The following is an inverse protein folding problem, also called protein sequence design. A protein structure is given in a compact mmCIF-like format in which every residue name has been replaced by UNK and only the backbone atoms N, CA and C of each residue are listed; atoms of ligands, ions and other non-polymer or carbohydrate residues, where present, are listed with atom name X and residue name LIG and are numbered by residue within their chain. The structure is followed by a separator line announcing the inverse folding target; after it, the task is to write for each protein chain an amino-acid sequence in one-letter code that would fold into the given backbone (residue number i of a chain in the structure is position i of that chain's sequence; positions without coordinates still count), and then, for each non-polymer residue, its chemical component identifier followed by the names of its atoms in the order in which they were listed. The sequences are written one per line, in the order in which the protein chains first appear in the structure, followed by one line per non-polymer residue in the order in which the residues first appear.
data_IF_542301255979
#
_entry.id   IF_542301255979
#
_cell.length_a   1.000
_cell.length_b   1.000
_cell.length_c   1.000
_cell.angle_alpha   90.00
_cell.angle_beta   90.00
_cell.angle_gamma   90.00
#
_symmetry.space_group_name_H-M   'P 1'
#
loop_
_entity.id
_entity.type
_entity.pdbx_description
1 polymer ?
#
# COMPACT_ATOMS: atom_id res chain seq x y z
N UNK A 1 5.29 18.03 4.20
CA UNK A 1 6.44 18.83 4.49
C UNK A 1 6.05 20.48 4.75
N UNK A 2 4.76 21.30 4.33
CA UNK A 2 4.90 22.48 4.95
C UNK A 2 4.18 22.40 6.52
N UNK A 3 3.29 22.12 6.85
CA UNK A 3 2.54 22.13 7.76
C UNK A 3 2.89 21.54 9.37
N UNK A 4 4.00 20.85 9.57
CA UNK A 4 4.04 19.86 10.57
C UNK A 4 3.62 18.37 9.88
N UNK A 5 4.30 17.21 10.56
CA UNK A 5 3.89 15.70 9.80
C UNK A 5 3.16 15.60 11.03
N UNK A 6 2.88 15.69 12.17
CA UNK A 6 1.68 14.96 13.18
C UNK A 6 0.45 15.74 13.40
N UNK A 7 0.55 17.00 12.72
CA UNK A 7 -0.88 18.12 12.71
C UNK A 7 -1.09 17.04 11.03
N UNK A 8 -0.81 17.10 9.92
CA UNK A 8 -1.50 16.34 8.97
C UNK A 8 -2.01 15.31 9.28
N UNK A 9 -0.78 14.18 9.95
CA UNK A 9 -1.66 12.73 10.58
C UNK A 9 -3.17 13.13 10.84
N UNK A 10 -3.38 13.96 12.14
CA UNK A 10 -4.24 14.41 12.57
C UNK A 10 -5.55 14.80 11.58
N UNK A 11 -5.51 15.96 10.41
CA UNK A 11 -6.33 16.44 9.19
C UNK A 11 -6.75 15.34 8.76
N UNK A 12 -5.75 14.32 8.46
CA UNK A 12 -5.91 12.83 7.70
C UNK A 12 -6.74 11.44 8.19
N UNK A 13 -6.37 11.73 9.78
CA UNK A 13 -7.47 10.84 10.23
C UNK A 13 -8.34 11.03 10.90
N UNK A 14 -8.79 12.55 10.39
CA UNK A 14 -10.43 13.51 11.06
C UNK A 14 -10.97 13.26 9.49
N UNK A 15 -9.88 13.69 8.59
CA UNK A 15 -11.07 13.60 7.03
C UNK A 15 -11.62 12.12 6.71
N UNK A 16 -10.56 10.95 7.08
CA UNK A 16 -11.13 9.77 6.81
C UNK A 16 -12.08 9.34 7.49
N UNK A 17 -12.11 9.38 8.70
CA UNK A 17 -12.92 9.15 9.46
C UNK A 17 -14.73 10.00 9.62
N UNK A 18 -14.59 11.29 8.97
CA UNK A 18 -15.63 11.98 8.96
C UNK A 18 -16.50 11.17 7.55
N UNK A 19 -15.30 11.25 6.33
CA UNK A 19 -16.14 10.96 4.86
C UNK A 19 -16.65 9.47 5.40
N UNK A 20 -15.97 8.41 6.56
CA UNK A 20 -16.60 7.40 6.31
C UNK A 20 -18.22 7.92 7.07
N UNK A 21 -17.74 7.81 8.57
CA UNK A 21 -19.44 8.64 8.61
C UNK A 21 -19.92 9.36 7.84
N UNK A 22 -19.93 9.97 6.86
CA UNK A 22 -20.96 10.57 6.36
C UNK A 22 -21.49 9.73 5.42
N UNK A 23 -20.60 8.74 5.02
CA UNK A 23 -20.82 7.51 4.10
C UNK A 23 -22.20 7.07 4.53
N UNK A 24 -22.81 6.95 5.42
CA UNK A 24 -23.72 6.05 5.88
C UNK A 24 -25.42 6.95 5.51
N UNK A 25 -24.96 8.33 5.29
CA UNK A 25 -26.40 9.54 5.10
C UNK A 25 -25.82 9.33 3.57
N UNK A 26 -25.60 8.70 2.74
CA UNK A 26 -25.91 8.73 1.26
C UNK A 26 -27.31 8.15 0.81
N UNK A 27 -28.33 8.69 0.04
CA UNK A 27 -29.22 8.49 -0.16
C UNK A 27 -28.74 7.72 -2.29
N UNK A 28 -28.05 7.99 -2.83
CA UNK A 28 -28.24 7.68 -3.77
C UNK A 28 -26.80 7.36 -4.59
N UNK A 29 -26.16 6.74 -5.31
CA UNK A 29 -24.86 6.26 -5.64
C UNK A 29 -23.80 7.30 -6.14
N UNK A 30 -24.49 8.48 -6.48
CA UNK A 30 -23.54 9.71 -7.30
C UNK A 30 -22.90 10.23 -5.45
N UNK A 31 -23.73 10.54 -4.88
CA UNK A 31 -23.41 10.42 -3.26
C UNK A 31 -22.35 9.81 -2.76
N UNK A 32 -22.78 8.62 -2.64
CA UNK A 32 -21.46 7.75 -2.19
C UNK A 32 -20.23 7.66 -2.96
N UNK A 33 -20.41 7.97 -4.28
CA UNK A 33 -19.17 7.77 -5.27
C UNK A 33 -18.25 9.19 -4.46
N UNK A 34 -18.85 10.40 -4.50
CA UNK A 34 -18.60 11.62 -4.49
C UNK A 34 -17.87 11.70 -3.01
N UNK A 35 -19.10 10.91 -1.86
CA UNK A 35 -18.04 10.71 -0.57
C UNK A 35 -16.96 9.51 -0.56
N UNK A 36 -17.02 8.99 -1.24
CA UNK A 36 -15.73 7.80 -1.24
C UNK A 36 -14.54 8.26 -1.77
N UNK A 37 -14.95 9.11 -2.85
CA UNK A 37 -13.50 10.14 -3.55
C UNK A 37 -12.94 11.21 -2.59
N UNK A 38 -13.78 11.10 -1.86
CA UNK A 38 -13.36 12.67 -0.51
C UNK A 38 -12.80 11.69 0.42
N UNK A 39 -13.28 10.48 0.55
CA UNK A 39 -12.48 9.61 1.74
C UNK A 39 -11.40 9.27 0.98
N UNK A 40 -10.98 8.71 0.08
CA UNK A 40 -9.84 8.17 -0.74
C UNK A 40 -8.76 9.10 -0.34
N UNK A 41 -9.18 10.40 -0.47
CA UNK A 41 -8.12 11.43 -0.50
C UNK A 41 -7.31 11.40 1.23
N UNK A 42 -8.22 11.24 1.76
CA UNK A 42 -7.51 11.29 3.33
C UNK A 42 -6.94 9.65 3.66
N UNK A 43 -7.19 8.80 3.20
CA UNK A 43 -6.64 7.56 2.99
C UNK A 43 -4.96 7.12 2.05
N UNK A 44 -5.05 7.86 0.87
CA UNK A 44 -4.03 8.19 0.60
C UNK A 44 -2.44 9.18 1.04
N UNK A 45 -3.21 10.21 1.92
CA UNK A 45 -2.58 11.15 2.12
C UNK A 45 -2.06 10.53 3.78
N UNK A 46 -2.76 9.83 4.48
CA UNK A 46 -2.56 9.14 5.67
C UNK A 46 -1.03 8.07 5.83
N UNK A 47 -1.42 7.16 4.68
CA UNK A 47 -0.51 6.52 4.49
C UNK A 47 1.70 7.18 4.32
N UNK A 48 1.08 7.88 3.68
CA UNK A 48 2.21 8.73 2.91
C UNK A 48 2.74 9.36 4.11
N UNK A 49 2.10 10.06 4.89
CA UNK A 49 2.70 10.82 6.18
C UNK A 49 3.17 10.04 7.57
N UNK A 50 2.06 9.35 7.42
CA UNK A 50 2.49 7.73 8.79
C UNK A 50 3.51 7.03 8.33
N UNK A 51 4.24 6.77 7.29
CA UNK A 51 5.29 5.76 6.67
C UNK A 51 6.81 6.58 6.43
N UNK A 52 6.83 7.82 6.36
CA UNK A 52 7.78 8.75 6.19
C UNK A 52 8.12 9.06 7.71
N UNK A 53 7.33 9.59 8.63
CA UNK A 53 7.36 10.10 10.14
C UNK A 53 8.21 8.53 11.18
N UNK A 54 6.99 7.29 10.61
CA UNK A 54 7.78 6.16 11.81
C UNK A 54 9.18 6.02 10.98
N UNK A 55 9.47 6.15 9.55
CA UNK A 55 10.87 6.19 8.88
C UNK A 55 11.96 6.98 9.72
N UNK A 56 11.18 8.15 10.33
CA UNK A 56 12.43 9.65 10.78
C UNK A 56 12.70 8.78 12.19
N UNK A 57 11.71 8.49 12.66
CA UNK A 57 11.84 8.12 14.10
C UNK A 57 12.29 6.90 14.22
N UNK A 58 12.43 5.99 14.03
CA UNK A 58 12.96 4.98 14.35
C UNK A 58 14.26 4.40 13.49
N UNK A 59 15.69 4.05 14.17
CA UNK A 59 16.90 3.53 13.92
C UNK A 59 16.67 3.22 12.44
N UNK A 60 17.66 3.28 11.47
CA UNK A 60 17.46 2.29 10.59
C UNK A 60 18.01 1.37 10.64
N UNK A 61 18.31 0.58 11.26
CA UNK A 61 18.07 -1.10 11.89
C UNK A 61 17.40 -1.91 11.67
N UNK A 62 16.14 -1.04 12.16
CA UNK A 62 14.65 -1.35 12.58
C UNK A 62 13.83 -1.20 11.90
N UNK A 63 13.82 -0.31 11.17
CA UNK A 63 13.11 0.39 10.17
C UNK A 63 11.79 -0.35 9.81
N UNK A 64 12.34 -1.44 8.87
CA UNK A 64 11.81 -2.31 8.16
C UNK A 64 10.71 -2.93 9.40
N UNK A 65 11.27 -3.72 10.09
CA UNK A 65 10.80 -4.33 11.45
C UNK A 65 9.35 -3.33 12.04
N UNK A 66 9.50 -1.86 12.26
CA UNK A 66 8.23 -1.31 12.91
C UNK A 66 7.63 -1.06 12.03
N UNK A 67 7.92 -0.94 10.44
CA UNK A 67 7.17 -0.04 9.10
C UNK A 67 5.96 -1.58 8.65
N UNK A 68 6.81 -2.51 8.93
CA UNK A 68 6.02 -3.93 8.50
C UNK A 68 4.85 -3.97 9.94
N UNK A 69 5.24 -3.83 10.99
CA UNK A 69 4.44 -4.45 12.05
C UNK A 69 3.41 -2.99 12.08
N UNK A 70 3.55 -2.48 12.03
CA UNK A 70 2.56 -1.31 11.83
C UNK A 70 1.12 -1.45 10.86
N UNK A 71 1.77 -2.14 9.60
CA UNK A 71 0.79 -2.34 7.98
C UNK A 71 -0.14 -3.38 8.78
N UNK A 72 0.96 -4.49 9.67
CA UNK A 72 0.06 -5.52 10.49
C UNK A 72 -1.08 -5.56 10.99
N UNK A 73 -1.62 -3.94 11.10
CA UNK A 73 -2.92 -3.32 11.33
C UNK A 73 -3.88 -3.50 10.58
N UNK A 74 -3.68 -3.50 9.17
CA UNK A 74 -4.26 -3.38 7.67
C UNK A 74 -4.92 -4.55 7.71
N UNK A 75 -4.58 -5.61 7.75
CA UNK A 75 -4.43 -7.38 7.79
C UNK A 75 -6.02 -7.76 9.40
N UNK A 76 -5.41 -7.23 10.54
CA UNK A 76 -6.41 -7.06 11.54
C UNK A 76 -7.61 -6.28 11.26
N UNK A 77 -7.44 -5.29 10.71
CA UNK A 77 -8.93 -4.52 10.49
C UNK A 77 -9.86 -5.21 9.74
N UNK A 78 -8.69 -5.73 8.44
CA UNK A 78 -9.59 -6.58 7.50
C UNK A 78 -10.06 -7.55 7.49
N UNK A 79 -9.28 -8.31 8.64
CA UNK A 79 -10.16 -9.64 8.88
C UNK A 79 -11.28 -9.64 10.06
N UNK A 80 -11.56 -8.84 11.02
CA UNK A 80 -12.19 -8.17 11.81
C UNK A 80 -13.47 -7.76 11.02
N UNK A 81 -13.61 -6.64 10.60
CA UNK A 81 -14.00 -6.21 9.06
C UNK A 81 -15.01 -7.40 8.92
N UNK A 82 -14.52 -8.72 7.96
CA UNK A 82 -14.84 -9.71 6.87
C UNK A 82 -16.31 -10.59 8.32
N UNK A 83 -15.84 -10.47 9.73
CA UNK A 83 -16.45 -11.41 10.31
C UNK A 83 -17.34 -10.50 11.07
N UNK A 84 -17.40 -9.08 11.76
CA UNK A 84 -18.31 -8.36 12.18
C UNK A 84 -18.81 -7.64 11.67
N UNK A 85 -18.62 -6.87 10.55
CA UNK A 85 -19.57 -6.10 9.46
C UNK A 85 -21.14 -6.40 9.13
N UNK A 86 -20.63 -7.60 8.59
CA UNK A 86 -21.83 -8.57 7.97
C UNK A 86 -23.12 -8.86 8.87
N UNK A 87 -22.71 -9.54 10.27
CA UNK A 87 -23.57 -10.11 11.18
C UNK A 87 -24.03 -8.70 11.70
N UNK A 88 -23.12 -8.09 11.84
CA UNK A 88 -23.80 -6.65 12.88
C UNK A 88 -24.95 -5.81 11.77
N UNK A 89 -24.52 -5.74 10.79
CA UNK A 89 -25.38 -5.03 9.72
C UNK A 89 -26.92 -5.96 9.78
N UNK A 90 -26.96 -6.99 9.82
CA UNK A 90 -27.89 -8.09 9.39
C UNK A 90 -28.81 -7.84 11.03
N UNK A 91 -28.61 -7.44 11.88
CA UNK A 91 -28.99 -7.27 12.98
C UNK A 91 -29.86 -6.24 12.79
N UNK A 92 -30.04 -5.18 12.25
CA UNK A 92 -31.07 -4.49 12.04
C UNK A 92 -31.53 -4.30 10.09
N UNK A 93 -32.59 -3.40 10.39
CA UNK A 93 -33.57 -3.36 9.21
C UNK A 93 -32.05 -3.19 7.69
N UNK A 94 -32.41 -3.96 6.45
CA UNK A 94 -31.49 -3.97 5.66
C UNK A 94 -31.32 -2.47 4.87
N UNK A 95 -32.14 -1.66 5.43
CA UNK A 95 -31.72 0.11 4.98
C UNK A 95 -30.61 0.40 6.05
N UNK A 96 -30.95 0.31 6.85
CA UNK A 96 -29.97 1.15 8.25
C UNK A 96 -29.05 0.22 8.29
N UNK A 97 -28.92 -1.28 8.65
CA UNK A 97 -27.79 -2.41 9.03
C UNK A 97 -26.31 -1.41 8.32
N UNK A 98 -26.39 -1.67 6.96
CA UNK A 98 -25.10 -0.85 5.82
C UNK A 98 -24.88 0.76 6.59
N UNK A 99 -25.81 1.27 7.15
CA UNK A 99 -25.30 2.74 7.40
C UNK A 99 -25.27 2.69 8.75
N UNK A 100 -25.16 1.91 9.96
CA UNK A 100 -24.52 2.08 10.98
C UNK A 100 -23.21 1.65 11.07
N UNK A 101 -22.32 0.60 10.10
CA UNK A 101 -21.56 0.57 10.14
C UNK A 101 -20.29 1.16 9.37
N UNK A 102 -20.72 2.12 8.86
CA UNK A 102 -20.21 3.50 8.05
C UNK A 102 -20.30 4.43 9.31
N UNK A 103 -21.51 4.72 10.54
CA UNK A 103 -21.45 5.79 11.58
C UNK A 103 -20.38 5.12 12.49
N UNK A 104 -19.57 3.57 12.64
CA UNK A 104 -18.94 3.14 13.72
C UNK A 104 -17.66 3.34 13.04
N UNK A 105 -17.08 4.22 11.64
CA UNK A 105 -16.44 4.80 11.04
C UNK A 105 -15.75 5.60 11.57
N UNK A 106 -16.43 6.54 12.49
CA UNK A 106 -16.26 7.76 13.40
C UNK A 106 -15.20 7.29 14.24
N UNK A 107 -14.74 5.92 14.79
CA UNK A 107 -14.16 5.41 15.90
C UNK A 107 -12.74 6.06 15.50
N UNK A 108 -12.23 5.73 14.70
CA UNK A 108 -10.56 6.26 14.26
C UNK A 108 -10.24 7.61 14.63
N UNK A 109 -11.32 8.49 14.55
CA UNK A 109 -10.82 10.10 15.14
C UNK A 109 -10.56 9.94 16.55
N UNK A 110 -11.24 8.90 17.48
CA UNK A 110 -10.97 8.67 19.08
C UNK A 110 -9.04 9.08 18.89
N UNK A 111 -8.28 8.23 18.23
CA UNK A 111 -6.77 8.48 17.86
C UNK A 111 -6.30 9.49 18.10
N UNK A 112 -7.28 10.76 17.36
CA UNK A 112 -6.12 11.86 17.61
C UNK A 112 -6.19 12.73 19.16
N UNK A 113 -6.83 11.88 19.74
CA UNK A 113 -7.09 12.71 20.91
C UNK A 113 -5.02 11.86 21.81
N UNK A 114 -4.84 10.63 21.20
CA UNK A 114 -3.76 10.09 21.18
C UNK A 114 -2.27 10.48 21.03
N UNK A 115 -2.76 10.83 19.70
CA UNK A 115 -1.86 11.69 18.65
C UNK A 115 -1.47 12.94 18.94
N UNK A 116 -2.32 13.43 19.11
CA UNK A 116 -1.94 15.30 20.20
C UNK A 116 -1.22 15.03 21.45
N UNK A 117 -1.28 13.98 22.12
CA UNK A 117 -0.59 13.98 23.34
C UNK A 117 0.98 13.86 23.67
N UNK A 118 1.18 13.21 21.75
CA UNK A 118 2.51 12.73 21.90
C UNK A 118 3.34 13.30 21.05
N UNK A 119 3.07 14.13 20.12
CA UNK A 119 3.72 14.46 18.93
C UNK A 119 4.43 15.47 19.29
N UNK A 120 6.00 16.20 19.78
CA UNK A 120 6.48 16.75 18.75
C UNK A 120 6.91 16.66 17.99
N UNK A 121 7.13 17.70 16.90
CA UNK A 121 7.33 17.32 15.57
C UNK A 121 8.81 16.96 15.75
N UNK A 122 9.29 15.58 15.31
CA UNK A 122 10.72 14.87 15.04
C UNK A 122 11.29 15.93 14.78
N UNK A 123 12.54 15.95 15.71
CA UNK A 123 14.10 17.06 15.35
C UNK A 123 14.64 17.07 14.23
N UNK A 124 14.24 16.00 13.63
CA UNK A 124 14.83 15.74 11.89
C UNK A 124 14.17 16.62 10.71
N UNK A 125 12.56 16.34 11.23
CA UNK A 125 12.13 17.66 10.53
C UNK A 125 12.42 18.79 10.28
N UNK A 126 12.26 19.22 11.70
CA UNK A 126 12.75 20.47 12.15
C UNK A 126 14.41 20.50 11.63
N UNK A 127 15.07 20.08 11.83
CA UNK A 127 16.31 20.43 11.35
C UNK A 127 16.07 20.44 9.65
N UNK A 128 15.54 19.56 8.56
CA UNK A 128 15.33 19.41 7.20
C UNK A 128 14.84 20.71 7.22
N UNK A 129 13.62 20.94 7.78
CA UNK A 129 13.21 21.65 6.85
C UNK A 129 14.06 23.32 7.61
N UNK A 130 14.88 23.51 8.26
CA UNK A 130 15.47 24.74 8.62
C UNK A 130 16.93 24.48 7.67
N UNK A 131 17.79 23.49 7.59
CA UNK A 131 18.94 23.05 6.04
C UNK A 131 18.26 23.62 4.78
N UNK A 132 16.99 23.41 4.82
CA UNK A 132 16.14 23.45 3.24
C UNK A 132 15.76 25.49 3.06
N UNK A 133 15.39 26.03 4.08
CA UNK A 133 15.20 27.12 4.03
C UNK A 133 16.45 28.06 4.05
N UNK A 134 17.55 27.48 4.32
CA UNK A 134 19.07 28.02 4.45
C UNK A 134 19.53 28.17 3.02
N UNK A 135 19.14 26.82 2.24
CA UNK A 135 19.95 26.99 0.91
C UNK A 135 18.87 27.43 -0.61
N UNK A 136 18.09 27.98 0.20
CA UNK A 136 16.89 28.91 -0.41
C UNK A 136 16.03 27.79 -1.76
N UNK A 137 16.72 26.25 -1.97
CA UNK A 137 15.88 25.70 -2.65
C UNK A 137 14.46 24.96 -2.29
N UNK A 138 13.60 25.68 -2.83
CA UNK A 138 11.92 24.88 -3.25
C UNK A 138 11.93 23.56 -3.97
N UNK A 139 12.09 22.80 -3.29
CA UNK A 139 11.55 21.66 -3.76
C UNK A 139 10.37 21.22 -4.18
N UNK A 140 9.92 21.37 -5.59
CA UNK A 140 8.79 21.59 -6.38
C UNK A 140 7.88 20.10 -6.18
N UNK A 141 7.03 19.86 -6.02
CA UNK A 141 5.86 18.89 -6.05
C UNK A 141 6.50 17.82 -7.63
N UNK A 142 6.99 18.47 -9.06
CA UNK A 142 7.59 17.57 -10.14
C UNK A 142 8.76 17.93 -9.82
N UNK A 143 9.40 17.66 -8.82
CA UNK A 143 11.19 17.18 -8.81
C UNK A 143 11.31 15.67 -9.47
N UNK A 144 9.99 15.11 -8.86
CA UNK A 144 10.23 13.81 -9.25
C UNK A 144 10.28 13.32 -10.51
N UNK A 145 9.68 14.03 -11.22
CA UNK A 145 9.82 13.97 -13.07
C UNK A 145 10.69 14.59 -13.82
N UNK A 146 11.93 15.03 -12.62
CA UNK A 146 13.71 15.21 -13.58
C UNK A 146 13.90 14.15 -13.90
N UNK A 147 14.52 14.28 -15.43
CA UNK A 147 15.38 12.91 -15.92
C UNK A 147 16.11 11.91 -15.21
N UNK A 148 16.30 12.68 -14.27
CA UNK A 148 17.14 11.87 -12.87
C UNK A 148 16.45 10.79 -11.99
N UNK A 149 15.58 11.53 -11.37
CA UNK A 149 14.89 10.77 -10.67
C UNK A 149 13.64 10.05 -11.53
N UNK A 150 13.15 10.27 -12.80
CA UNK A 150 11.99 10.09 -13.11
C UNK A 150 11.88 8.27 -13.69
N UNK A 151 12.97 7.88 -13.95
CA UNK A 151 13.43 5.88 -14.14
C UNK A 151 12.74 5.57 -12.36
N UNK A 152 13.11 5.73 -11.29
CA UNK A 152 12.98 5.43 -10.20
C UNK A 152 11.36 5.70 -9.81
N UNK A 153 10.89 6.54 -10.39
CA UNK A 153 9.87 7.36 -10.09
C UNK A 153 8.72 6.36 -10.95
N UNK A 154 9.18 6.05 -11.90
CA UNK A 154 8.39 5.14 -12.83
C UNK A 154 8.44 3.94 -12.55
N UNK A 155 9.43 3.45 -12.23
CA UNK A 155 9.21 1.70 -11.91
C UNK A 155 8.90 1.82 -10.53
N UNK A 156 9.41 2.32 -9.58
CA UNK A 156 8.15 2.61 -8.80
C UNK A 156 7.25 2.67 -8.57
N UNK A 157 6.44 3.09 -8.94
CA UNK A 157 4.66 3.69 -9.47
C UNK A 157 4.44 1.76 -10.26
N UNK A 158 5.14 1.72 -10.89
CA UNK A 158 4.99 0.14 -11.74
C UNK A 158 5.27 -0.86 -10.59
N UNK A 159 6.42 -1.29 -9.80
CA UNK A 159 5.85 -2.14 -9.11
C UNK A 159 4.72 -2.14 -7.68
N UNK A 160 4.51 -0.74 -7.87
CA UNK A 160 3.00 -0.20 -6.72
C UNK A 160 1.88 -0.61 -7.68
N UNK A 161 1.98 -0.59 -9.22
CA UNK A 161 0.95 -1.01 -9.65
C UNK A 161 0.76 -2.12 -9.37
N UNK A 162 1.68 -3.24 -9.95
CA UNK A 162 1.94 -4.68 -9.88
C UNK A 162 1.51 -5.33 -9.04
N UNK A 163 1.68 -4.80 -7.77
CA UNK A 163 1.52 -5.69 -6.52
C UNK A 163 0.12 -5.65 -5.95
N UNK A 164 0.09 -3.90 -5.68
CA UNK A 164 -1.63 -3.87 -5.22
C UNK A 164 -2.96 -4.18 -6.47
N UNK A 165 -2.56 -3.90 -8.00
CA UNK A 165 -3.29 -4.82 -8.89
C UNK A 165 -3.59 -6.11 -8.79
N UNK A 166 -2.64 -6.89 -8.41
CA UNK A 166 -2.18 -8.40 -8.05
C UNK A 166 -2.92 -8.53 -6.29
N UNK A 167 -3.25 -7.76 -5.92
CA UNK A 167 -4.04 -8.40 -4.73
C UNK A 167 -5.27 -8.00 -4.65
N UNK A 168 -5.41 -6.54 -5.22
CA UNK A 168 -6.95 -6.37 -5.49
C UNK A 168 -7.82 -7.25 -6.52
N UNK A 169 -6.93 -7.42 -7.43
CA UNK A 169 -7.82 -8.40 -8.39
C UNK A 169 -8.27 -10.13 -7.49
N UNK A 170 -7.70 -9.92 -6.33
CA UNK A 170 -8.39 -11.16 -5.75
C UNK A 170 -9.05 -11.14 -4.43
N UNK A 171 -8.47 -9.98 -3.47
CA UNK A 171 -9.18 -9.56 -2.26
C UNK A 171 -10.60 -9.20 -2.60
N UNK A 172 -10.93 -8.18 -3.50
CA UNK A 172 -11.87 -7.35 -3.77
C UNK A 172 -13.35 -8.58 -3.85
N UNK A 173 -13.11 -9.52 -4.57
CA UNK A 173 -13.93 -10.51 -5.35
C UNK A 173 -13.77 -11.61 -4.11
N UNK A 174 -12.98 -11.97 -3.46
CA UNK A 174 -12.74 -13.05 -2.39
C UNK A 174 -14.35 -13.32 -1.81
N UNK A 175 -14.76 -12.40 -1.01
CA UNK A 175 -16.01 -12.85 -0.41
C UNK A 175 -16.98 -13.41 -2.26
N UNK A 176 -17.04 -12.79 -2.90
CA UNK A 176 -18.19 -12.99 -3.98
C UNK A 176 -17.63 -14.20 -4.41
N UNK A 177 -15.98 -14.53 -4.65
CA UNK A 177 -15.73 -16.29 -5.00
C UNK A 177 -16.16 -17.18 -4.46
N UNK A 178 -16.04 -17.41 -2.77
CA UNK A 178 -16.15 -17.99 -2.09
C UNK A 178 -17.37 -18.45 -1.63
N UNK A 179 -18.47 -17.22 -2.31
CA UNK A 179 -20.25 -17.56 -1.73
C UNK A 179 -20.50 -17.85 -3.29
N UNK A 180 -20.61 -17.53 -4.57
CA UNK A 180 -20.81 -17.43 -5.67
C UNK A 180 -20.39 -19.19 -6.69
N UNK A 181 -18.63 -18.85 -6.47
CA UNK A 181 -18.27 -20.46 -7.20
C UNK A 181 -18.24 -21.07 -6.06
N UNK A 182 -17.57 -21.27 -4.75
CA UNK A 182 -17.73 -22.18 -3.78
C UNK A 182 -18.69 -22.73 -3.00
N UNK A 183 -20.15 -21.68 -3.50
CA UNK A 183 -21.39 -21.88 -2.63
C UNK A 183 -21.44 -21.98 -1.02
N UNK A 184 -20.30 -21.03 -0.92
CA UNK A 184 -20.53 -21.00 0.85
C UNK A 184 -21.30 -20.36 1.30
N UNK A 185 -22.00 -20.42 2.60
CA UNK A 185 -22.72 -19.40 3.27
C UNK A 185 -21.66 -18.19 3.35
N UNK A 186 -22.44 -16.74 3.24
CA UNK A 186 -21.87 -15.70 3.38
C UNK A 186 -20.88 -15.50 5.06
N UNK A 187 -21.33 -15.98 5.64
CA UNK A 187 -20.82 -16.23 7.31
C UNK A 187 -19.37 -17.17 7.20
N UNK A 188 -19.81 -18.05 6.40
CA UNK A 188 -18.27 -18.78 6.12
C UNK A 188 -17.57 -18.48 5.52
N UNK A 189 -17.84 -17.42 4.48
CA UNK A 189 -16.67 -16.76 3.63
C UNK A 189 -15.91 -15.67 4.51
N UNK A 190 -17.08 -15.15 5.30
CA UNK A 190 -16.15 -13.92 5.98
C UNK A 190 -14.91 -14.98 7.09
N UNK A 191 -15.21 -15.83 7.20
CA UNK A 191 -14.35 -16.85 7.97
C UNK A 191 -13.26 -17.09 7.20
N UNK A 192 -13.17 -17.55 6.12
CA UNK A 192 -12.04 -17.45 5.17
C UNK A 192 -11.25 -16.24 4.88
N UNK A 193 -11.88 -15.04 4.79
CA UNK A 193 -11.46 -13.77 4.54
C UNK A 193 -11.07 -13.71 6.00
N UNK A 194 -11.09 -13.94 7.08
CA UNK A 194 -10.59 -13.62 8.23
C UNK A 194 -8.94 -14.50 8.67
N UNK A 195 -9.40 -16.02 8.14
CA UNK A 195 -8.14 -16.87 7.86
C UNK A 195 -6.94 -16.18 6.98
N UNK A 196 -7.40 -15.56 5.84
CA UNK A 196 -6.72 -15.23 5.26
C UNK A 196 -5.75 -13.64 5.77
N UNK A 197 -6.67 -12.73 6.51
CA UNK A 197 -6.33 -11.99 6.99
C UNK A 197 -4.80 -12.03 8.20
N UNK A 198 -5.64 -13.06 8.73
CA UNK A 198 -4.66 -13.78 9.94
C UNK A 198 -3.46 -14.46 9.25
N UNK A 199 -3.14 -15.05 8.09
CA UNK A 199 -1.79 -15.55 7.15
C UNK A 199 -1.24 -13.98 6.96
N UNK A 200 -2.27 -12.91 6.38
CA UNK A 200 -1.19 -11.66 5.71
C UNK A 200 -0.60 -11.06 7.32
N UNK A 201 -1.33 -10.72 8.48
CA UNK A 201 -0.78 -10.16 9.70
C UNK A 201 0.84 -11.37 9.91
N UNK A 202 0.77 -12.63 9.42
CA UNK A 202 2.22 -13.22 9.67
C UNK A 202 3.14 -12.65 8.81
N UNK A 203 2.28 -12.99 7.58
CA UNK A 203 3.25 -12.54 6.57
C UNK A 203 3.62 -11.23 6.45
N UNK A 204 3.00 -9.82 6.72
CA UNK A 204 3.81 -8.65 7.47
C UNK A 204 4.77 -8.56 8.23
N UNK A 205 4.44 -9.67 9.43
CA UNK A 205 5.96 -9.50 10.43
C UNK A 205 7.03 -10.23 9.63
N UNK A 206 6.87 -11.53 8.92
CA UNK A 206 7.96 -12.30 8.10
C UNK A 206 8.60 -11.35 6.80
N UNK A 207 8.10 -10.68 6.21
CA UNK A 207 8.12 -10.03 5.22
C UNK A 207 8.97 -8.52 6.01
N UNK A 208 8.92 -8.22 7.09
CA UNK A 208 9.64 -7.07 7.51
C UNK A 208 11.03 -7.45 8.21
N UNK A 209 10.87 -8.67 8.64
CA UNK A 209 12.23 -9.17 9.66
C UNK A 209 13.16 -9.79 7.83
N UNK A 210 12.42 -10.42 6.86
CA UNK A 210 13.37 -10.97 6.09
C UNK A 210 14.13 -10.16 5.43
N UNK A 211 13.16 -8.95 4.97
CA UNK A 211 13.75 -8.09 4.28
C UNK A 211 14.86 -7.23 4.28
N UNK A 212 14.95 -7.33 5.47
CA UNK A 212 16.12 -6.61 6.50
C UNK A 212 17.44 -7.02 6.20
N UNK A 213 17.27 -8.59 6.12
CA UNK A 213 18.60 -9.80 5.59
C UNK A 213 18.84 -10.42 4.31
N UNK A 214 18.00 -9.97 3.59
CA UNK A 214 17.96 -11.02 2.07
C UNK A 214 17.77 -9.52 1.02
N UNK A 215 18.07 -8.72 1.21
CA UNK A 215 17.42 -7.63 0.49
C UNK A 215 15.88 -7.36 0.17
N UNK A 216 15.67 -6.19 -0.63
CA UNK A 216 14.33 -5.78 -0.73
C UNK A 216 13.80 -6.12 -1.81
N UNK A 217 14.69 -6.38 -3.11
CA UNK A 217 14.44 -6.37 -4.19
C UNK A 217 13.56 -8.36 -4.17
N UNK A 218 14.56 -9.33 -3.12
CA UNK A 218 14.72 -10.57 -3.19
C UNK A 218 13.76 -11.03 -2.68
N UNK A 219 12.76 -10.32 -1.30
CA UNK A 219 11.62 -9.72 -1.17
C UNK A 219 10.56 -10.00 -1.90
N UNK A 220 10.51 -9.07 -2.34
CA UNK A 220 9.15 -8.73 -3.51
C UNK A 220 9.46 -9.82 -4.44
N UNK A 221 10.56 -10.37 -5.13
CA UNK A 221 10.22 -11.63 -5.39
C UNK A 221 9.85 -13.17 -5.35
N UNK A 222 10.51 -13.05 -3.82
CA UNK A 222 9.92 -14.48 -3.08
C UNK A 222 8.30 -13.95 -3.18
N UNK A 223 7.59 -12.90 -2.57
CA UNK A 223 6.54 -12.62 -1.84
C UNK A 223 5.85 -13.07 -3.43
N UNK A 224 6.17 -12.01 -4.72
CA UNK A 224 5.48 -12.18 -5.41
C UNK A 224 5.16 -13.94 -6.56
N UNK A 225 6.09 -14.78 -6.49
CA UNK A 225 6.22 -15.91 -6.54
C UNK A 225 5.45 -16.79 -5.69
N UNK A 226 5.45 -16.92 -4.37
CA UNK A 226 4.71 -17.15 -3.57
C UNK A 226 2.79 -16.62 -3.65
N UNK A 227 2.75 -15.55 -3.83
CA UNK A 227 1.49 -14.50 -4.34
C UNK A 227 0.77 -15.72 -5.76
N UNK A 228 1.40 -15.73 -6.60
CA UNK A 228 1.31 -16.74 -7.71
C UNK A 228 1.20 -17.94 -7.60
N UNK A 229 1.86 -18.86 -7.11
CA UNK A 229 1.80 -20.11 -6.47
C UNK A 229 0.36 -20.23 -5.86
N UNK A 230 0.34 -19.68 -4.93
CA UNK A 230 -0.73 -20.04 -3.96
C UNK A 230 -1.91 -19.20 -4.67
N UNK A 231 -2.26 -18.00 -4.96
CA UNK A 231 -3.14 -18.06 -5.39
C UNK A 231 -3.98 -18.91 -6.66
N UNK A 232 -2.81 -19.64 -7.42
CA UNK A 232 -3.38 -20.28 -8.18
C UNK A 232 -3.70 -21.72 -7.57
N UNK A 233 -3.07 -22.07 -6.35
CA UNK A 233 -3.62 -23.19 -5.30
C UNK A 233 -4.97 -22.97 -5.57
N UNK A 234 -5.19 -21.88 -4.18
CA UNK A 234 -6.31 -21.10 -3.83
C UNK A 234 -7.75 -21.03 -5.06
N UNK A 235 -7.57 -20.59 -6.15
CA UNK A 235 -8.58 -20.54 -6.85
C UNK A 235 -9.04 -21.97 -7.89
N UNK A 236 -7.94 -22.29 -8.22
CA UNK A 236 -8.18 -23.91 -8.90
C UNK A 236 -8.14 -25.30 -8.48
N UNK A 237 -7.55 -25.19 -7.15
CA UNK A 237 -7.13 -26.89 -6.51
C UNK A 237 -8.70 -27.10 -5.70
N UNK A 238 -8.49 -28.30 -6.47
CA UNK A 238 -10.09 -29.18 -6.31
C UNK A 238 -10.18 -28.93 -4.79
N UNK A 239 -10.39 -28.10 -3.78
CA UNK A 239 -10.81 -28.35 -2.52
C UNK A 239 -11.93 -28.38 -1.96
N UNK A 240 -13.51 -28.30 -3.20
CA UNK A 240 -14.38 -28.51 -2.93
C UNK A 240 -15.03 -27.55 -2.11
N UNK A 241 -16.12 -27.68 -1.37
CA UNK A 241 -16.65 -26.98 -0.36
C UNK A 241 -16.02 -26.80 1.10
N UNK A 242 -14.92 -27.75 1.36
CA UNK A 242 -14.02 -28.17 2.14
C UNK A 242 -13.48 -26.78 3.48
N UNK A 243 -14.37 -26.30 4.22
CA UNK A 243 -13.98 -25.32 5.23
C UNK A 243 -12.98 -24.75 5.47
N UNK A 244 -12.24 -26.01 6.39
CA UNK A 244 -10.84 -26.04 7.03
C UNK A 244 -9.57 -25.92 5.90
N UNK A 245 -9.78 -26.72 4.45
CA UNK A 245 -8.79 -26.44 3.21
C UNK A 245 -8.70 -25.19 2.65
N UNK A 246 -10.11 -24.64 3.03
CA UNK A 246 -10.14 -22.84 2.51
C UNK A 246 -9.53 -22.22 3.00
N UNK A 247 -9.41 -22.54 4.29
CA UNK A 247 -9.11 -21.79 5.77
C UNK A 247 -7.87 -21.70 5.19
N UNK A 248 -7.43 -23.49 5.50
CA UNK A 248 -5.64 -22.92 5.74
C UNK A 248 -4.95 -22.34 4.28
N UNK A 249 -5.14 -23.17 2.72
CA UNK A 249 -4.84 -22.44 1.67
C UNK A 249 -5.12 -20.92 1.65
N UNK A 250 -6.50 -20.45 2.17
CA UNK A 250 -6.23 -18.66 2.10
C UNK A 250 -5.57 -18.20 3.19
N UNK A 251 -4.76 -18.44 4.38
CA UNK A 251 -4.10 -17.99 4.98
C UNK A 251 -2.36 -18.15 4.49
N UNK A 252 -2.60 -19.51 3.84
CA UNK A 252 -1.37 -19.26 2.75
C UNK A 252 -1.20 -18.09 2.19
N UNK A 253 -2.13 -17.96 1.15
CA UNK A 253 -2.41 -16.80 0.08
C UNK A 253 -2.21 -15.60 0.98
N UNK A 254 -3.10 -16.01 2.09
CA UNK A 254 -2.80 -13.91 3.04
C UNK A 254 -1.39 -13.83 3.59
N UNK A 255 -0.94 -14.63 3.70
CA UNK A 255 0.54 -14.74 4.10
C UNK A 255 1.56 -13.91 3.19
N UNK A 256 1.56 -14.23 1.59
CA UNK A 256 2.05 -13.66 0.63
C UNK A 256 1.40 -12.65 -0.04
N UNK A 257 0.11 -12.41 -0.11
CA UNK A 257 -0.51 -11.16 -0.25
C UNK A 257 -0.90 -9.90 0.51
N UNK A 258 -0.99 -9.88 1.87
CA UNK A 258 -0.22 -8.84 2.23
C UNK A 258 1.03 -8.32 2.66
N UNK A 259 1.78 -10.33 2.92
CA UNK A 259 3.17 -9.67 3.18
C UNK A 259 3.72 -9.05 2.28
N UNK A 260 3.81 -9.25 0.74
CA UNK A 260 4.51 -8.08 0.11
C UNK A 260 4.38 -6.35 0.72
N UNK A 261 3.00 -5.72 0.90
CA UNK A 261 3.26 -4.77 1.15
C UNK A 261 4.07 -4.21 2.20
N UNK A 262 4.70 -4.76 3.61
CA UNK A 262 5.64 -4.52 4.04
C UNK A 262 6.81 -3.80 4.11
N UNK A 263 7.05 -4.25 2.80
CA UNK A 263 8.39 -3.49 2.17
C UNK A 263 8.13 -2.51 1.10
N UNK A 264 7.26 -2.12 0.95
CA UNK A 264 7.07 -0.74 0.12
C UNK A 264 7.53 0.52 1.06
N UNK A 265 6.97 0.33 2.60
CA UNK A 265 7.64 1.60 3.37
C UNK A 265 9.08 1.83 3.67
N UNK A 266 9.75 1.06 3.55
CA UNK A 266 11.81 0.78 3.77
C UNK A 266 12.34 0.89 2.06
N UNK A 267 11.55 0.13 1.29
CA UNK A 267 12.31 -0.18 0.40
C UNK A 267 11.52 1.63 -0.51
N UNK A 268 11.03 2.42 -0.96
CA UNK A 268 10.56 3.32 -1.16
C UNK A 268 11.44 4.83 -0.11
N UNK A 269 11.94 4.25 1.20
CA UNK A 269 12.45 5.47 1.74
C UNK A 269 14.04 4.99 0.95
N UNK A 270 14.31 4.09 1.28
CA UNK A 270 15.55 3.74 0.40
C UNK A 270 16.40 4.03 -1.12
N UNK A 271 14.72 4.51 -1.77
CA UNK A 271 14.49 4.40 -3.01
C UNK A 271 14.88 5.72 -3.68
N UNK A 272 14.26 6.85 -3.01
CA UNK A 272 13.95 8.37 -3.24
C UNK A 272 15.00 9.15 -2.20
N UNK A 273 15.73 10.02 -2.71
CA UNK A 273 16.54 11.24 -2.07
C UNK A 273 15.58 11.65 -1.45
N UNK A 274 16.69 12.01 -0.14
CA UNK A 274 15.45 12.68 1.00
C UNK A 274 14.82 13.77 0.99
N UNK A 275 15.29 15.17 0.03
CA UNK A 275 14.43 16.40 -0.40
C UNK A 275 12.85 15.98 -1.09
N UNK A 276 13.03 14.49 -1.79
CA UNK A 276 11.88 14.50 -2.66
C UNK A 276 11.14 13.00 -2.09
N UNK A 277 11.55 12.55 -1.25
CA UNK A 277 11.50 11.10 -0.47
C UNK A 277 10.02 11.00 -0.05
N UNK A 278 9.33 12.54 0.44
CA UNK A 278 8.26 12.26 0.80
C UNK A 278 7.07 12.00 -0.35
N UNK A 279 7.16 13.47 -1.14
CA UNK A 279 6.58 13.18 -2.37
C UNK A 279 6.66 12.08 -3.48
N UNK A 280 8.09 11.26 -3.55
CA UNK A 280 8.38 10.37 -4.62
C UNK A 280 7.64 9.11 -4.02
N UNK A 281 7.11 8.60 -2.95
CA UNK A 281 6.56 7.65 -1.92
C UNK A 281 5.31 8.10 -2.11
N UNK A 282 4.66 8.85 -1.94
CA UNK A 282 2.89 9.04 -2.12
C UNK A 282 2.89 9.06 -3.62
N UNK A 283 3.37 9.42 -4.12
CA UNK A 283 3.66 9.34 -5.69
C UNK A 283 3.62 7.68 -6.26
N UNK A 284 4.63 7.47 -5.96
CA UNK A 284 4.57 5.90 -6.35
C UNK A 284 3.52 4.89 -6.32
N UNK A 285 3.00 5.09 -4.85
CA UNK A 285 2.41 4.40 -3.83
C UNK A 285 1.03 4.41 -4.33
N UNK A 286 0.55 5.35 -4.21
CA UNK A 286 -0.79 6.14 -4.70
C UNK A 286 -1.04 5.93 -6.53
N UNK A 287 -0.12 6.29 -7.06
CA UNK A 287 -0.26 5.91 -8.58
C UNK A 287 -0.34 4.71 -8.53
N UNK A 288 0.37 3.94 -8.26
CA UNK A 288 0.28 2.08 -8.12
C UNK A 288 -1.46 1.69 -7.65
N UNK A 289 -2.11 2.52 -6.48
CA UNK A 289 -2.99 2.01 -6.00
C UNK A 289 -4.46 3.04 -6.35
N UNK A 290 -4.42 3.61 -7.32
CA UNK A 290 -5.31 4.45 -8.55
C UNK A 290 -5.58 3.54 -9.64
N UNK A 291 -4.32 3.20 -10.33
CA UNK A 291 -3.79 2.50 -11.18
C UNK A 291 -4.56 1.16 -11.36
N UNK A 292 -4.61 0.56 -10.17
CA UNK A 292 -4.68 -0.68 -9.64
C UNK A 292 -6.95 -0.93 -10.07
N UNK A 293 -7.18 -0.20 -9.62
CA UNK A 293 -8.38 0.21 -10.14
C UNK A 293 -8.68 -0.61 -11.50
N UNK A 294 -8.45 -0.47 -12.38
CA UNK A 294 -8.46 -1.02 -13.80
C UNK A 294 -8.29 -2.48 -13.55
N UNK A 295 -7.13 -3.04 -12.88
CA UNK A 295 -7.28 -4.31 -12.69
C UNK A 295 -8.71 -4.84 -12.26
N UNK A 296 -8.99 -4.18 -10.80
CA UNK A 296 -10.25 -4.70 -10.43
C UNK A 296 -11.34 -4.61 -11.11
N UNK A 297 -11.46 -3.59 -12.26
CA UNK A 297 -12.44 -3.59 -13.33
C UNK A 297 -12.58 -4.18 -14.64
N UNK A 298 -10.92 -4.42 -14.56
CA UNK A 298 -10.59 -5.21 -15.88
C UNK A 298 -11.05 -7.31 -15.28
N UNK A 299 -11.18 -7.34 -14.32
CA UNK A 299 -11.56 -9.04 -13.60
C UNK A 299 -12.68 -8.88 -13.74
N UNK A 300 -13.56 -7.47 -13.43
CA UNK A 300 -15.17 -8.03 -13.70
C UNK A 300 -15.88 -7.60 -15.39
N UNK A 301 -14.88 -6.78 -16.22
CA UNK A 301 -15.00 -6.78 -17.39
C UNK A 301 -14.97 -8.00 -17.68
N UNK A 302 -14.09 -8.85 -18.10
CA UNK A 302 -13.78 -10.45 -18.21
C UNK A 302 -14.78 -11.15 -17.64
N UNK A 303 -15.12 -11.41 -16.81
CA UNK A 303 -15.95 -12.11 -15.73
C UNK A 303 -17.59 -11.43 -16.52
N UNK A 304 -17.78 -10.29 -17.09
CA UNK A 304 -18.58 -10.18 -17.96
C UNK A 304 -19.21 -10.66 -19.22
N UNK A 305 -17.79 -11.50 -19.81
CA UNK A 305 -17.93 -11.68 -20.83
C UNK A 305 -18.14 -13.36 -20.70
N UNK A 306 -18.75 -14.09 -19.84
CA UNK A 306 -18.89 -15.22 -19.38
C UNK A 306 -17.43 -16.10 -18.98
N UNK A 307 -16.32 -15.67 -18.62
CA UNK A 307 -15.45 -16.25 -17.96
C UNK A 307 -15.83 -16.88 -16.91
N UNK A 308 -15.21 -17.52 -16.14
CA UNK A 308 -15.26 -17.89 -14.63
C UNK A 308 -14.27 -16.75 -13.98
N UNK A 309 -14.52 -16.29 -13.04
CA UNK A 309 -14.57 -15.31 -12.13
C UNK A 309 -13.37 -15.94 -11.73
N UNK A 310 -13.08 -16.96 -11.03
CA UNK A 310 -11.53 -17.25 -10.86
C UNK A 310 -10.51 -17.44 -11.68
N UNK A 311 -11.13 -17.67 -12.93
CA UNK A 311 -9.89 -17.35 -14.34
C UNK A 311 -9.56 -16.06 -14.70
N UNK A 312 -10.53 -14.87 -14.04
CA UNK A 312 -10.86 -13.72 -14.37
C UNK A 312 -9.59 -13.15 -13.99
N UNK A 313 -10.03 -13.31 -12.06
CA UNK A 313 -9.31 -13.18 -10.95
C UNK A 313 -7.79 -13.20 -11.21
N UNK A 314 -7.21 -14.74 -11.47
CA UNK A 314 -6.23 -15.17 -11.77
C UNK A 314 -5.09 -14.43 -12.67
N UNK A 315 -6.08 -14.25 -13.81
CA UNK A 315 -5.08 -13.61 -15.41
C UNK A 315 -4.52 -12.20 -14.90
N UNK A 316 -5.69 -11.67 -14.08
CA UNK A 316 -4.84 -10.52 -13.71
C UNK A 316 -3.85 -10.23 -12.37
N UNK A 317 -4.90 -11.22 -11.76
CA UNK A 317 -3.68 -11.45 -10.18
C UNK A 317 -1.52 -11.48 -10.96
N UNK A 318 -2.01 -12.44 -11.90
CA UNK A 318 -0.59 -13.33 -12.30
C UNK A 318 -0.28 -12.45 -13.12
N UNK A 319 -0.85 -11.26 -14.02
CA UNK A 319 -0.15 -10.58 -14.47
C UNK A 319 0.82 -9.25 -13.67
N UNK A 320 -0.19 -8.90 -12.91
CA UNK A 320 0.07 -7.78 -12.03
C UNK A 320 1.90 -8.34 -11.13
N UNK A 321 1.25 -9.29 -10.64
CA UNK A 321 2.91 -9.65 -9.58
C UNK A 321 3.66 -9.76 -10.83
N UNK A 322 2.97 -10.57 -11.90
CA UNK A 322 4.91 -10.95 -12.96
C UNK A 322 5.27 -9.04 -13.38
N UNK A 323 3.94 -8.34 -13.44
CA UNK A 323 4.74 -6.59 -13.61
C UNK A 323 5.51 -6.52 -12.66
N UNK A 324 5.23 -6.73 -11.42
CA UNK A 324 5.85 -6.48 -10.17
C UNK A 324 7.61 -6.94 -9.77
N UNK A 325 7.56 -8.20 -10.41
CA UNK A 325 8.67 -9.04 -10.39
C UNK A 325 9.90 -8.62 -11.59
N UNK A 326 8.74 -8.23 -12.41
CA UNK A 326 9.66 -7.76 -13.68
C UNK A 326 10.64 -5.94 -13.09
N UNK A 327 9.51 -5.23 -12.34
CA UNK A 327 10.14 -3.79 -12.15
C UNK A 327 11.28 -3.87 -11.07
N UNK A 328 11.33 -5.27 -10.46
CA UNK A 328 12.26 -5.51 -9.48
C UNK A 328 13.73 -6.14 -9.90
N UNK A 329 13.69 -6.14 -11.28
CA UNK A 329 15.02 -6.41 -11.98
C UNK A 329 15.85 -5.11 -12.66
N UNK A 330 14.86 -4.17 -12.78
CA UNK A 330 15.51 -2.63 -13.20
C UNK A 330 15.94 -1.77 -11.60
N UNK A 331 14.79 -1.92 -10.61
CA UNK A 331 14.99 -1.01 -9.71
C UNK A 331 16.14 -1.31 -8.67
N UNK A 332 17.32 -0.84 -7.68
CA UNK A 332 17.83 -0.88 -6.65
C UNK A 332 17.64 -2.29 -5.80
N UNK A 333 18.96 -2.50 -5.75
CA UNK A 333 18.77 -3.25 -4.55
C UNK A 333 19.13 -2.00 -3.27
N UNK A 334 18.54 -1.97 -2.26
CA UNK A 334 18.31 -1.09 -1.18
C UNK A 334 18.91 -1.46 0.17
N UNK A 335 18.58 -2.67 0.61
CA UNK A 335 18.90 -3.06 1.97
C UNK A 335 20.55 -2.41 2.44
N UNK A 336 20.25 -1.98 3.70
CA UNK A 336 21.82 -1.41 4.00
C UNK A 336 22.20 -0.14 4.06
N UNK A 337 21.81 0.34 2.79
CA UNK A 337 22.15 1.64 2.24
C UNK A 337 21.63 3.21 3.25
N UNK A 338 22.46 3.80 3.39
CA UNK A 338 22.25 4.81 4.21
C UNK A 338 21.67 5.94 3.00
N UNK A 339 20.84 6.93 3.99
CA UNK A 339 19.77 7.39 2.87
C UNK A 339 20.88 8.43 2.19
N UNK A 340 20.65 8.74 1.09
CA UNK A 340 21.66 9.73 0.30
C UNK A 340 20.78 11.27 -0.15
N UNK A 341 21.38 12.38 -0.30
CA UNK A 341 20.72 13.36 -0.30
C UNK A 341 20.81 13.68 -1.95
N UNK A 342 20.75 14.52 -2.48
CA UNK A 342 20.12 15.04 -4.14
C UNK A 342 21.68 15.39 -4.48
N UNK A 343 21.84 16.08 -4.02
CA UNK A 343 23.84 16.59 -4.01
C UNK A 343 25.11 15.41 -4.02
N UNK A 344 24.69 14.28 -3.25
CA UNK A 344 25.43 13.26 -3.36
C UNK A 344 25.73 12.50 -4.71
N UNK A 345 24.20 12.10 -5.03
CA UNK A 345 23.71 12.13 -6.29
C UNK A 345 24.54 12.74 -7.42
N UNK A 346 24.21 14.24 -7.47
CA UNK A 346 24.45 15.03 -8.48
C UNK A 346 26.00 14.83 -8.57
N UNK A 347 27.14 14.49 -7.35
CA UNK A 347 28.31 14.30 -7.29
C UNK A 347 29.00 13.23 -7.94
N UNK A 348 28.09 11.96 -7.60
CA UNK A 348 28.33 10.66 -8.62
C UNK A 348 28.35 10.94 -10.13
N UNK A 349 27.74 11.90 -10.84
CA UNK A 349 27.37 11.52 -12.22
C UNK A 349 29.31 11.97 -12.49
N UNK A 350 29.76 11.27 -13.70
CA UNK A 350 31.22 11.43 -14.51
C UNK A 350 30.62 12.35 -14.64
N UNK A 351 31.77 13.35 -14.49
CA UNK A 351 32.19 14.69 -15.18
C UNK A 351 32.09 14.95 -16.17
N UNK A 352 30.84 15.09 -17.26
CA UNK A 352 31.64 15.31 -18.69
C UNK A 352 32.68 16.48 -18.74
N UNK A 353 33.52 15.99 -18.58
CA UNK A 353 34.53 16.98 -19.03
C UNK A 353 34.89 17.17 -20.08
N UNK A 354 33.81 18.40 -20.43
CA UNK A 354 33.67 19.53 -21.51
C UNK A 354 35.14 19.80 -21.90
N UNK A 355 35.80 19.10 -22.87
CA UNK A 355 37.49 19.84 -23.12
C UNK A 355 36.78 20.88 -23.58
N UNK A 356 37.18 22.48 -23.19
CA UNK A 356 37.47 23.59 -23.66
C UNK A 356 38.77 23.59 -24.02
N UNK A 357 39.36 22.53 -25.08
CA UNK A 357 40.79 22.94 -25.83
C UNK A 357 41.14 24.37 -26.18
N UNK A 358 42.02 25.14 -25.49
CA UNK A 358 42.50 26.06 -25.26
C UNK A 358 42.76 27.01 -26.62
N UNK A 359 42.00 28.03 -26.51
CA UNK A 359 42.42 29.15 -27.34
C UNK A 359 43.97 29.72 -26.40
N UNK A 360 44.76 29.66 -27.61
CA UNK A 360 46.30 30.87 -27.61
C UNK A 360 46.48 31.40 -28.36
N UNK A 361 45.90 32.38 -28.77
CA UNK A 361 46.57 33.64 -29.93
C UNK A 361 48.19 33.38 -29.52
N UNK A 362 49.05 33.23 -30.48
CA UNK A 362 49.95 34.33 -30.66
C UNK A 362 50.75 33.51 -32.06
#
# INVERSE_FOLDING_TARGET
DRFGRARILQITIAWFSFFAFLSGFAQNYEQMLVIRVLQGLGFGAEWAVGAVLLGEMINPRHRGKALGTVQSGAAIGTGLAAVLAGPFAAMFDPDLGWRIVFWIGIAPAILILFVRRESDDSEVFKQAAQRSREIGRRTGLGDIFRARILPTTILAALLSLGVQGAAYSISNFLTVFLTAERGLPMATAGMCVLFNSAGGFFGFLTNAYISDRIGRRMVFRLFGIGFILTAAFYLFAPLGSSVPALMAAGFIYGFFQFGSYASFGPYFTELFPTEVRGTGQAFAYNFGRATSALFFTGVAMVAATGVVLSTAMAVFAIGGACCSILATFLLPETAGRALVGLDELDASAPSKSIGAGAVTES
#
